data_IF_954369675317
#
_entry.id   IF_954369675317
#
_cell.length_a   1.000
_cell.length_b   1.000
_cell.length_c   1.000
_cell.angle_alpha   90.00
_cell.angle_beta   90.00
_cell.angle_gamma   90.00
#
_symmetry.space_group_name_H-M   'P 1'
#
loop_
_entity.id
_entity.type
_entity.pdbx_description
1 polymer ?
#
# COMPACT_ATOMS: atom_id res chain seq x y z
N UNK A 1 0.71 0.67 -3.89
CA UNK A 1 0.31 -0.68 -3.02
C UNK A 1 1.39 -0.49 -1.65
N UNK A 2 1.18 -0.50 -0.09
CA UNK A 2 2.00 -0.41 0.80
C UNK A 2 2.15 -2.41 1.44
N UNK A 3 3.24 -3.16 0.67
CA UNK A 3 3.17 -4.30 1.61
C UNK A 3 4.05 -4.11 2.89
N UNK A 4 3.30 -4.28 3.84
CA UNK A 4 3.41 -4.86 5.40
C UNK A 4 4.14 -6.06 5.42
N UNK A 5 5.18 -6.27 6.04
CA UNK A 5 5.70 -7.60 6.82
C UNK A 5 5.68 -7.63 8.20
N UNK A 6 4.80 -8.42 8.96
CA UNK A 6 5.37 -8.11 10.37
C UNK A 6 6.42 -8.76 10.95
N UNK A 7 7.06 -7.64 12.07
CA UNK A 7 8.06 -8.48 12.49
C UNK A 7 8.07 -9.71 13.26
N UNK A 8 8.87 -10.24 13.54
CA UNK A 8 9.26 -11.47 14.26
C UNK A 8 7.25 -12.43 14.16
N UNK A 9 6.45 -12.25 12.86
CA UNK A 9 5.19 -13.20 12.58
C UNK A 9 4.56 -12.93 13.83
N UNK A 10 5.17 -11.07 14.38
CA UNK A 10 3.80 -10.80 15.35
C UNK A 10 2.60 -9.65 14.95
N UNK A 11 1.88 -10.53 14.22
CA UNK A 11 0.11 -9.91 13.71
C UNK A 11 -0.23 -9.15 15.28
N UNK A 12 -0.44 -10.14 16.21
CA UNK A 12 -1.09 -9.66 17.25
C UNK A 12 -1.16 -8.19 17.35
N UNK A 13 0.59 -8.21 17.77
CA UNK A 13 1.16 -6.80 18.02
C UNK A 13 0.45 -5.41 17.24
N UNK A 14 0.61 -6.10 16.11
CA UNK A 14 0.19 -4.87 14.77
C UNK A 14 -1.71 -4.69 15.60
N UNK A 15 -2.08 -5.57 15.59
CA UNK A 15 -3.55 -5.53 15.66
C UNK A 15 -3.78 -5.08 16.47
N UNK A 16 -2.96 -5.35 18.09
CA UNK A 16 -3.45 -4.57 19.55
C UNK A 16 -3.35 -2.83 18.94
N UNK A 17 -1.78 -2.44 18.78
CA UNK A 17 -1.63 -1.29 18.19
C UNK A 17 -3.26 -0.55 17.51
N UNK A 18 -3.51 -1.05 15.94
CA UNK A 18 -4.42 -0.79 15.62
C UNK A 18 -5.85 -0.34 16.64
N UNK A 19 -5.90 -1.24 17.24
CA UNK A 19 -7.16 -1.27 18.02
C UNK A 19 -7.47 -0.23 19.17
N UNK A 20 -6.20 0.59 19.52
CA UNK A 20 -5.71 1.18 20.55
C UNK A 20 -5.43 2.89 20.00
N UNK A 21 -4.61 2.80 18.78
CA UNK A 21 -4.75 3.96 18.37
C UNK A 21 -5.04 4.22 17.04
N UNK A 22 -5.50 2.93 16.33
CA UNK A 22 -6.58 3.48 14.75
C UNK A 22 -5.11 3.26 14.05
N UNK A 23 -5.18 3.83 12.68
CA UNK A 23 -4.03 3.32 11.69
C UNK A 23 -3.26 4.59 11.38
N UNK A 24 -3.34 5.50 12.40
CA UNK A 24 -2.18 6.38 12.51
C UNK A 24 -1.96 7.35 11.40
N UNK A 25 -2.92 7.76 10.21
CA UNK A 25 -2.87 7.98 8.89
C UNK A 25 -2.82 9.57 8.90
N UNK A 26 -2.07 10.26 8.67
CA UNK A 26 -1.95 11.69 8.78
C UNK A 26 -2.81 12.54 7.90
N UNK A 27 -3.61 13.32 7.65
CA UNK A 27 -4.54 13.74 7.17
C UNK A 27 -3.75 14.47 5.16
N UNK A 28 -4.69 13.54 4.83
CA UNK A 28 -4.30 13.66 3.38
C UNK A 28 -3.33 12.42 2.36
N UNK A 29 -3.90 11.36 3.47
CA UNK A 29 -3.38 10.35 3.17
C UNK A 29 -4.05 9.38 3.35
N UNK A 30 -5.21 8.61 2.16
CA UNK A 30 -6.11 8.07 2.42
C UNK A 30 -5.84 6.55 2.34
N UNK A 31 -6.82 5.71 3.20
CA UNK A 31 -6.80 4.41 3.52
C UNK A 31 -7.79 3.64 1.92
N UNK A 32 -7.52 3.10 1.11
CA UNK A 32 -8.63 2.59 -0.09
C UNK A 32 -9.14 1.05 0.54
N UNK A 33 -7.88 0.19 0.91
CA UNK A 33 -8.48 -0.64 0.78
C UNK A 33 -7.33 -1.95 1.46
N UNK A 34 -7.21 -3.01 2.37
CA UNK A 34 -6.31 -4.11 2.50
C UNK A 34 -6.82 -4.88 2.52
N UNK A 35 -5.27 -6.10 2.43
CA UNK A 35 -5.74 -7.36 2.52
C UNK A 35 -4.98 -7.91 3.33
N UNK A 36 -4.73 -9.12 3.89
CA UNK A 36 -3.70 -9.68 5.02
C UNK A 36 -3.52 -11.40 4.29
N UNK A 37 -2.51 -11.75 3.79
CA UNK A 37 -2.43 -12.96 3.67
C UNK A 37 -2.56 -14.06 4.60
N UNK A 38 -3.65 -15.03 4.28
CA UNK A 38 -3.93 -16.59 5.49
C UNK A 38 -2.98 -16.94 6.46
N UNK A 39 -1.47 -16.53 6.88
CA UNK A 39 -0.81 -17.04 7.04
C UNK A 39 -0.74 -15.98 8.47
N UNK A 40 -0.77 -14.72 8.17
CA UNK A 40 -0.93 -13.36 8.93
C UNK A 40 -0.09 -13.29 9.16
N UNK A 41 0.95 -13.03 7.81
CA UNK A 41 2.46 -12.66 7.99
C UNK A 41 2.85 -11.64 6.86
N UNK A 42 1.70 -11.26 6.17
CA UNK A 42 1.61 -9.88 5.55
C UNK A 42 0.54 -9.01 5.39
N UNK A 43 0.86 -7.27 5.10
CA UNK A 43 -0.33 -6.93 4.71
C UNK A 43 -0.27 -6.41 3.79
N UNK A 44 -1.53 -6.11 2.97
CA UNK A 44 -1.24 -5.53 1.58
C UNK A 44 -2.20 -4.40 1.26
N UNK A 45 -1.83 -3.24 1.35
CA UNK A 45 -2.55 -2.28 2.11
C UNK A 45 -2.50 -1.11 0.52
N UNK A 46 -3.60 -1.03 0.10
CA UNK A 46 -3.89 0.11 -1.05
C UNK A 46 -3.72 1.90 -0.21
N UNK A 47 -2.85 2.89 -0.64
CA UNK A 47 -2.98 4.06 0.39
C UNK A 47 -2.83 4.99 -0.91
N UNK A 48 -3.61 5.92 -0.87
CA UNK A 48 -3.27 7.24 -2.12
C UNK A 48 -3.21 8.31 -1.23
N UNK A 49 -2.06 9.56 -1.36
CA UNK A 49 -1.67 10.57 -1.29
C UNK A 49 -1.12 11.10 -2.61
N UNK A 50 -1.04 12.00 -2.75
CA UNK A 50 -0.61 13.37 -3.54
C UNK A 50 0.67 13.65 -3.28
N UNK A 51 0.82 13.25 -1.68
CA UNK A 51 2.49 13.84 -1.23
C UNK A 51 3.26 12.60 -0.38
N UNK A 52 4.51 11.89 -1.05
CA UNK A 52 4.66 11.21 -0.45
C UNK A 52 5.47 10.99 0.83
N UNK A 53 5.68 12.30 1.52
CA UNK A 53 6.05 12.78 2.33
C UNK A 53 4.96 12.10 3.70
N UNK A 54 3.69 12.43 3.46
CA UNK A 54 2.90 11.79 4.23
C UNK A 54 2.52 10.17 4.94
N UNK A 55 3.34 9.67 3.39
CA UNK A 55 3.14 7.77 3.46
C UNK A 55 4.38 7.92 4.61
N UNK A 56 5.64 8.54 3.90
CA UNK A 56 6.38 8.30 5.09
C UNK A 56 6.37 8.31 6.51
N UNK A 57 5.61 9.25 6.67
CA UNK A 57 5.00 9.76 7.90
C UNK A 57 4.39 8.56 8.60
N UNK A 58 3.37 7.96 7.93
CA UNK A 58 2.58 7.10 8.53
C UNK A 58 3.57 6.03 8.82
N UNK A 59 4.34 5.60 8.02
CA UNK A 59 5.15 4.06 7.81
C UNK A 59 6.17 4.16 8.77
N UNK A 60 6.52 5.51 9.23
CA UNK A 60 7.40 6.48 10.75
C UNK A 60 6.51 5.30 11.99
N UNK A 61 5.13 5.57 11.92
CA UNK A 61 4.54 5.59 13.49
C UNK A 61 4.27 3.72 13.32
N UNK A 62 4.71 3.04 12.27
CA UNK A 62 4.48 1.38 12.63
C UNK A 62 5.59 0.44 12.29
N UNK A 63 6.70 1.39 12.18
CA UNK A 63 8.39 1.06 11.67
C UNK A 63 8.79 0.14 12.61
N UNK A 64 8.30 0.15 13.91
CA UNK A 64 9.00 -0.88 14.80
C UNK A 64 8.43 -2.41 14.99
N UNK A 65 7.17 -2.77 14.47
CA UNK A 65 6.45 -3.69 14.13
C UNK A 65 6.36 -4.31 12.74
N UNK A 66 6.39 -3.60 11.86
CA UNK A 66 6.17 -3.65 10.54
C UNK A 66 7.41 -3.16 9.56
N UNK A 67 8.12 -4.31 8.90
CA UNK A 67 9.17 -4.19 7.56
C UNK A 67 7.75 -3.56 6.07
N UNK A 68 8.20 -2.35 5.76
CA UNK A 68 7.39 -1.53 4.42
C UNK A 68 8.22 -1.84 3.62
N UNK A 69 7.53 -2.59 2.26
CA UNK A 69 7.75 -2.14 0.45
C UNK A 69 6.88 -1.30 0.25
N UNK A 70 6.96 -0.15 -0.89
CA UNK A 70 5.88 0.72 -1.49
C UNK A 70 6.30 0.46 -2.73
N UNK A 71 5.09 -0.01 -3.40
CA UNK A 71 4.96 -0.24 -5.28
C UNK A 71 3.76 1.01 -5.41
N UNK A 72 4.31 2.14 -6.13
CA UNK A 72 3.49 2.34 -7.43
C UNK A 72 2.44 1.51 -7.68
N UNK A 73 1.00 2.14 -7.98
CA UNK A 73 0.21 1.45 -8.49
C UNK A 73 -0.79 1.78 -9.01
N UNK A 74 -1.14 1.62 -11.01
CA UNK A 74 -2.61 2.16 -11.17
C UNK A 74 -3.75 1.39 -11.57
N UNK A 75 -4.58 1.74 -11.69
CA UNK A 75 -5.92 0.23 -12.00
C UNK A 75 -5.27 -0.02 -12.84
N UNK A 76 -6.07 -1.39 -13.38
CA UNK A 76 -6.12 -2.18 -14.96
C UNK A 76 -6.66 -1.40 -15.38
N UNK A 77 -8.10 -0.36 -15.37
CA UNK A 77 -8.51 0.45 -16.30
C UNK A 77 -7.46 1.11 -16.73
N UNK A 78 -6.13 1.94 -15.86
CA UNK A 78 -5.83 2.60 -16.11
C UNK A 78 -4.56 2.33 -16.93
N UNK A 79 -4.03 1.34 -16.59
CA UNK A 79 -3.15 0.48 -17.07
C UNK A 79 -3.31 0.31 -19.10
N UNK A 80 -5.19 -0.15 -18.86
CA UNK A 80 -5.07 -0.70 -20.21
C UNK A 80 -5.76 0.69 -21.20
N UNK A 81 -5.74 1.66 -20.50
CA UNK A 81 -5.83 3.38 -21.50
C UNK A 81 -4.35 3.91 -21.76
N UNK A 82 -3.27 3.36 -20.82
CA UNK A 82 -2.19 3.94 -20.68
C UNK A 82 -1.36 2.83 -22.25
N UNK A 83 -1.33 1.28 -21.98
CA UNK A 83 -1.27 0.79 -23.10
C UNK A 83 -2.08 1.14 -24.63
N UNK A 84 -3.23 1.79 -24.38
CA UNK A 84 -4.17 1.79 -25.58
C UNK A 84 -3.49 2.93 -26.76
N UNK A 85 -2.94 4.08 -25.68
CA UNK A 85 -2.87 5.25 -25.77
C UNK A 85 -1.26 4.75 -26.76
N UNK A 86 -0.61 4.53 -25.99
CA UNK A 86 0.98 3.93 -26.47
C UNK A 86 0.72 3.33 -27.55
N UNK A 87 -0.19 2.22 -27.68
CA UNK A 87 -0.28 1.32 -29.29
C UNK A 87 -0.64 2.16 -29.81
N UNK A 88 -1.50 3.15 -29.97
CA UNK A 88 -2.23 4.84 -31.12
C UNK A 88 -0.59 5.00 -31.17
N UNK A 89 0.23 5.14 -30.47
CA UNK A 89 2.12 5.83 -31.33
C UNK A 89 2.69 5.05 -31.69
N UNK A 90 2.96 3.56 -30.76
CA UNK A 90 3.88 2.97 -31.47
C UNK A 90 3.44 0.92 -32.14
N UNK A 91 2.03 1.79 -32.61
CA UNK A 91 1.51 0.61 -33.27
C UNK A 91 2.11 -0.87 -33.33
N UNK A 92 1.86 -1.80 -32.80
CA UNK A 92 2.52 -2.71 -32.90
C UNK A 92 1.31 -3.89 -34.01
N UNK A 93 1.81 -4.41 -34.53
CA UNK A 93 1.19 -5.85 -34.87
C UNK A 93 1.07 -7.01 -34.09
N UNK A 94 -0.18 -7.40 -33.90
CA UNK A 94 -0.68 -8.44 -33.16
C UNK A 94 0.69 -9.96 -33.33
#
# INVERSE_FOLDING_TARGET
>A
MVVERFKNSDAAAVYRRFQDKGRMAPEGLLYVSSWVDDKLERCYQLMETADRSLLDEWMANWSDLVEFEVYPVITSKEAAERIAAGAGAERKPA
#
